data_IF_140038214047
#
_entry.id   IF_140038214047
#
_cell.length_a   1.000
_cell.length_b   1.000
_cell.length_c   1.000
_cell.angle_alpha   90.00
_cell.angle_beta   90.00
_cell.angle_gamma   90.00
#
_symmetry.space_group_name_H-M   'P 1'
#
loop_
_entity.id
_entity.type
_entity.pdbx_description
1 polymer ?
#
# COMPACT_ATOMS: atom_id res chain seq x y z
N UNK A 1 -26.61 47.19 5.70
CA UNK A 1 -25.07 47.01 5.39
C UNK A 1 -24.18 46.65 6.69
N UNK A 2 -24.52 46.33 7.65
CA UNK A 2 -24.24 46.59 9.14
C UNK A 2 -24.09 44.60 9.31
N UNK A 3 -24.15 43.86 9.15
CA UNK A 3 -24.27 42.44 9.24
C UNK A 3 -23.02 41.59 8.97
N UNK A 4 -22.20 41.92 7.87
CA UNK A 4 -21.02 41.52 7.70
C UNK A 4 -19.39 41.84 7.90
N UNK A 5 -19.48 42.77 9.03
CA UNK A 5 -18.26 42.90 10.00
C UNK A 5 -18.05 42.39 11.15
N UNK A 6 -19.19 41.96 11.84
CA UNK A 6 -19.09 40.80 13.12
C UNK A 6 -18.83 39.63 13.10
N UNK A 7 -18.40 39.09 11.92
CA UNK A 7 -17.79 37.79 11.35
C UNK A 7 -16.46 37.52 11.82
N UNK A 8 -15.45 38.73 11.55
CA UNK A 8 -13.99 39.06 11.28
C UNK A 8 -13.46 39.05 12.72
N UNK A 9 -14.32 39.04 13.99
CA UNK A 9 -14.14 39.13 15.59
C UNK A 9 -14.23 38.13 16.41
N UNK A 10 -14.46 37.22 15.96
CA UNK A 10 -14.96 36.09 16.93
C UNK A 10 -12.54 35.29 17.05
N UNK A 11 -12.27 35.55 18.21
CA UNK A 11 -11.02 34.90 18.54
C UNK A 11 -11.14 33.24 18.91
N UNK A 12 -12.75 33.06 18.89
CA UNK A 12 -12.49 31.66 19.21
C UNK A 12 -13.46 30.73 18.00
N UNK A 13 -13.42 31.58 16.86
CA UNK A 13 -13.41 30.76 15.64
C UNK A 13 -12.20 30.29 15.12
N UNK A 14 -11.74 29.35 16.08
CA UNK A 14 -10.87 28.43 14.93
C UNK A 14 -11.82 27.39 13.94
N UNK A 15 -11.35 28.01 12.79
CA UNK A 15 -11.81 27.28 11.76
C UNK A 15 -10.26 26.06 12.15
N UNK A 16 -11.31 24.79 12.54
CA UNK A 16 -10.23 23.93 12.55
C UNK A 16 -10.17 22.93 11.41
N UNK A 17 -9.01 22.28 10.91
CA UNK A 17 -8.81 22.52 10.20
C UNK A 17 -9.13 21.19 9.29
N UNK A 18 -9.32 20.87 8.08
CA UNK A 18 -10.02 19.98 7.29
C UNK A 18 -9.07 18.54 7.17
N UNK A 19 -9.68 17.48 7.53
CA UNK A 19 -8.67 16.26 7.34
C UNK A 19 -7.67 16.66 6.06
N UNK A 20 -7.95 17.23 5.04
CA UNK A 20 -6.66 17.23 4.39
C UNK A 20 -5.91 18.26 4.67
N UNK A 21 -5.99 19.12 5.14
CA UNK A 21 -5.09 20.39 6.08
C UNK A 21 -3.91 19.74 7.18
N UNK A 22 -4.92 18.70 8.09
CA UNK A 22 -4.37 18.19 9.36
C UNK A 22 -2.89 16.77 8.58
N UNK A 23 -3.89 16.20 7.55
CA UNK A 23 -2.70 15.39 6.92
C UNK A 23 -1.68 16.01 5.52
N UNK A 24 -1.75 16.98 5.64
CA UNK A 24 -0.91 17.73 5.15
C UNK A 24 -1.06 17.57 3.12
N UNK A 25 -2.07 17.22 2.89
CA UNK A 25 -2.68 16.24 1.38
C UNK A 25 -3.02 17.83 0.51
N UNK A 26 -3.62 18.88 0.98
CA UNK A 26 -4.27 19.82 0.31
C UNK A 26 -3.16 20.17 -0.96
N UNK A 27 -1.78 20.49 -1.22
CA UNK A 27 -1.27 20.73 -2.43
C UNK A 27 -1.26 19.47 -3.33
N UNK A 28 -1.28 18.90 -3.09
CA UNK A 28 -1.88 17.39 -3.21
C UNK A 28 -2.83 17.33 -4.47
N UNK A 29 -3.82 17.19 -3.12
CA UNK A 29 -5.54 17.02 -3.66
C UNK A 29 -5.37 18.50 -4.68
N UNK A 30 -5.12 19.32 -4.74
CA UNK A 30 -5.17 20.32 -5.91
C UNK A 30 -4.91 20.36 -7.13
N UNK A 31 -3.47 19.61 -6.96
CA UNK A 31 -3.10 18.83 -8.35
C UNK A 31 -3.96 17.70 -9.21
N UNK A 32 -4.79 17.22 -8.20
CA UNK A 32 -5.43 16.14 -8.76
C UNK A 32 -6.85 16.72 -9.71
N UNK A 33 -7.37 15.64 -10.88
CA UNK A 33 -8.57 16.16 -11.47
C UNK A 33 -9.35 16.90 -11.13
N UNK A 34 -10.24 17.09 -11.33
CA UNK A 34 -11.82 16.73 -10.47
C UNK A 34 -12.54 15.29 -11.06
N UNK A 35 -12.03 15.09 -11.65
CA UNK A 35 -12.89 13.24 -11.36
C UNK A 35 -11.81 12.58 -10.48
N UNK A 36 -10.34 12.75 -10.32
CA UNK A 36 -9.92 12.19 -8.96
C UNK A 36 -9.95 12.61 -7.59
N UNK A 37 -10.37 14.34 -7.66
CA UNK A 37 -11.22 14.85 -6.52
C UNK A 37 -12.28 13.99 -5.92
N UNK A 38 -13.08 13.61 -6.89
CA UNK A 38 -14.25 12.88 -6.38
C UNK A 38 -13.96 11.77 -6.50
N UNK A 39 -13.29 11.16 -7.06
CA UNK A 39 -12.87 9.61 -6.54
C UNK A 39 -12.32 9.18 -5.20
N UNK A 40 -11.57 10.37 -4.73
CA UNK A 40 -10.70 10.33 -3.42
C UNK A 40 -11.56 10.61 -1.87
N UNK A 41 -12.85 11.26 -2.59
CA UNK A 41 -13.93 11.33 -1.77
C UNK A 41 -14.90 10.06 -1.70
N UNK A 42 -14.63 9.65 -2.97
CA UNK A 42 -15.38 8.09 -3.03
C UNK A 42 -15.31 7.16 -2.18
N UNK A 43 -13.78 7.20 -1.98
CA UNK A 43 -12.83 5.97 -1.36
C UNK A 43 -12.72 6.39 0.21
N UNK A 44 -12.77 7.67 0.22
CA UNK A 44 -12.07 8.03 1.55
C UNK A 44 -13.22 7.42 2.35
N UNK A 45 -14.72 7.58 2.05
CA UNK A 45 -15.99 6.97 3.05
C UNK A 45 -15.86 6.19 3.70
N UNK A 46 -15.81 5.82 4.97
CA UNK A 46 -15.78 4.34 5.70
C UNK A 46 -17.32 4.51 5.85
N UNK A 47 -17.67 2.68 5.54
CA UNK A 47 -19.16 2.86 5.59
C UNK A 47 -19.86 4.09 5.33
N UNK A 48 -20.60 3.75 3.65
CA UNK A 48 -21.70 3.84 3.14
C UNK A 48 -22.46 5.17 3.36
N UNK A 49 -21.73 6.37 3.52
CA UNK A 49 -22.17 7.66 4.04
C UNK A 49 -22.26 8.34 2.44
N UNK A 50 -23.60 8.71 1.57
CA UNK A 50 -23.61 8.88 0.76
C UNK A 50 -22.92 10.28 0.00
N UNK A 51 -22.84 11.04 1.16
CA UNK A 51 -22.16 12.58 0.88
C UNK A 51 -20.74 12.26 1.13
N UNK A 52 -20.33 12.08 0.15
CA UNK A 52 -18.29 11.83 -0.63
C UNK A 52 -18.17 13.71 -0.06
N UNK A 53 -18.50 14.62 -0.31
CA UNK A 53 -17.65 15.51 -0.44
C UNK A 53 -17.72 16.56 1.22
N UNK A 54 -18.65 15.80 2.36
CA UNK A 54 -19.05 16.28 3.77
C UNK A 54 -18.17 15.60 4.23
N UNK A 55 -17.17 14.62 4.25
CA UNK A 55 -16.37 13.77 5.00
C UNK A 55 -14.78 14.65 5.09
N UNK A 56 -14.39 15.09 3.53
CA UNK A 56 -13.10 15.64 3.14
C UNK A 56 -13.06 17.18 4.20
N UNK A 57 -14.07 17.77 4.01
CA UNK A 57 -15.02 19.59 4.33
C UNK A 57 -15.07 19.30 6.02
N UNK A 58 -15.49 18.46 6.16
CA UNK A 58 -15.78 18.43 7.92
C UNK A 58 -14.38 18.74 8.65
N UNK A 59 -14.53 19.61 9.34
CA UNK A 59 -14.13 20.33 10.34
C UNK A 59 -13.79 19.09 11.60
N UNK A 60 -11.93 18.92 11.74
CA UNK A 60 -11.90 17.64 12.42
C UNK A 60 -11.38 18.75 13.43
N UNK A 61 -11.81 17.76 15.28
CA UNK A 61 -11.05 18.52 16.19
C UNK A 61 -9.76 17.32 16.93
N UNK A 62 -9.35 16.10 16.24
CA UNK A 62 -8.23 15.22 16.12
C UNK A 62 -8.25 14.20 15.19
N UNK A 63 -7.39 13.64 14.59
CA UNK A 63 -7.26 12.06 14.46
C UNK A 63 -5.92 11.73 14.38
N UNK A 64 -6.40 10.24 14.64
CA UNK A 64 -4.92 9.38 15.10
C UNK A 64 -4.38 8.74 13.69
N UNK A 65 -5.21 8.93 12.22
CA UNK A 65 -4.74 8.71 10.93
C UNK A 65 -3.36 9.52 10.40
N UNK A 66 -2.46 8.95 10.41
CA UNK A 66 -1.51 9.36 9.44
C UNK A 66 -1.77 9.53 7.90
N UNK A 67 -0.69 10.60 7.23
CA UNK A 67 -1.22 10.46 5.67
C UNK A 67 -0.76 9.08 4.93
N UNK A 68 0.40 8.53 5.64
CA UNK A 68 0.53 7.54 5.15
C UNK A 68 -1.16 5.92 5.22
N UNK A 69 -1.30 6.05 6.61
CA UNK A 69 -2.24 5.40 6.60
C UNK A 69 -3.56 5.54 6.26
N UNK A 70 -3.54 6.98 5.97
CA UNK A 70 -5.08 7.18 5.07
C UNK A 70 -5.02 6.98 3.44
N UNK A 71 -4.24 7.03 3.13
CA UNK A 71 -3.70 7.05 1.79
C UNK A 71 -3.90 5.91 1.07
N UNK A 72 -3.10 4.33 1.97
CA UNK A 72 -2.59 3.45 1.94
C UNK A 72 -4.49 3.14 1.91
N UNK A 73 -5.19 2.81 2.89
CA UNK A 73 -6.71 3.02 2.96
C UNK A 73 -7.59 3.34 2.11
N UNK A 74 -7.56 4.41 1.04
CA UNK A 74 -7.72 4.96 0.11
C UNK A 74 -7.59 4.28 -1.06
N UNK A 75 -6.21 4.14 -1.22
CA UNK A 75 -5.65 2.92 -2.59
C UNK A 75 -6.17 1.60 -2.14
N UNK A 76 -6.09 0.90 -1.11
CA UNK A 76 -6.65 0.14 -1.53
C UNK A 76 -8.27 -0.40 -1.35
N UNK A 77 -8.78 0.41 -1.23
CA UNK A 77 -10.17 0.10 -1.62
C UNK A 77 -10.53 0.82 -3.12
N UNK A 78 -9.97 1.76 -3.73
CA UNK A 78 -9.59 1.97 -4.79
C UNK A 78 -9.09 0.65 -6.05
N UNK A 79 -8.52 -0.07 -4.88
CA UNK A 79 -7.41 -1.29 -5.93
C UNK A 79 -8.82 -2.35 -5.68
N UNK A 80 -9.36 -2.22 -4.50
CA UNK A 80 -10.48 -3.65 -4.60
C UNK A 80 -11.57 -3.03 -5.17
N UNK A 81 -11.89 -2.02 -5.87
CA UNK A 81 -12.88 -2.00 -6.48
C UNK A 81 -12.21 -1.58 -8.28
N UNK A 82 -11.06 -2.33 -8.71
CA UNK A 82 -10.96 -2.08 -9.92
C UNK A 82 -10.15 -0.71 -10.34
N UNK A 83 -10.16 0.00 -9.67
CA UNK A 83 -9.75 1.72 -10.26
C UNK A 83 -8.36 1.71 -9.76
N UNK A 84 -7.53 0.60 -10.92
CA UNK A 84 -6.52 0.20 -10.68
C UNK A 84 -5.20 1.86 -11.05
N UNK A 85 -5.45 2.33 -12.21
CA UNK A 85 -5.02 3.68 -12.09
C UNK A 85 -4.93 4.83 -11.18
N UNK A 86 -6.59 4.90 -10.78
CA UNK A 86 -6.64 6.07 -9.03
C UNK A 86 -5.93 5.46 -7.98
N UNK A 87 -5.96 4.16 -7.60
CA UNK A 87 -5.12 3.60 -6.54
C UNK A 87 -3.93 3.26 -6.76
N UNK A 88 -3.10 3.47 -8.03
CA UNK A 88 -1.79 3.72 -8.11
C UNK A 88 -1.28 4.73 -7.71
N UNK A 89 -1.76 5.97 -8.18
CA UNK A 89 -1.79 7.11 -7.99
C UNK A 89 -1.68 7.75 -6.37
N UNK A 90 -2.99 6.83 -5.77
CA UNK A 90 -3.17 7.06 -4.50
C UNK A 90 -1.56 6.55 -3.37
N UNK A 91 -1.65 5.38 -4.08
CA UNK A 91 -0.54 4.13 -3.54
C UNK A 91 0.86 4.68 -3.69
N UNK A 92 1.05 5.51 -4.15
CA UNK A 92 2.72 5.99 -4.69
C UNK A 92 2.84 7.24 -4.06
N UNK A 93 1.81 7.82 -4.11
CA UNK A 93 1.56 9.19 -2.64
C UNK A 93 1.69 8.76 -1.27
N UNK A 94 1.47 7.61 -0.95
CA UNK A 94 1.44 6.69 0.30
C UNK A 94 2.79 6.20 0.58
N UNK A 95 3.84 6.16 -0.16
CA UNK A 95 5.08 6.08 -0.03
C UNK A 95 6.33 7.14 0.48
N UNK A 96 5.75 8.35 -0.37
CA UNK A 96 6.51 9.28 -0.54
C UNK A 96 5.65 10.12 0.87
N UNK A 97 5.15 9.53 1.86
CA UNK A 97 4.77 10.26 2.82
C UNK A 97 6.08 10.05 3.63
N UNK A 98 5.50 11.72 4.58
CA UNK A 98 6.71 12.01 5.57
C UNK A 98 6.64 11.18 7.12
N UNK A 99 5.50 10.58 7.35
CA UNK A 99 5.21 9.98 8.25
C UNK A 99 4.99 8.17 8.26
N UNK A 100 5.89 7.72 8.14
CA UNK A 100 6.38 6.52 7.50
C UNK A 100 6.20 5.32 8.45
N UNK A 101 5.79 4.21 7.99
CA UNK A 101 5.14 3.38 9.25
C UNK A 101 5.59 1.84 8.23
N UNK A 102 6.48 0.82 9.11
CA UNK A 102 6.73 0.03 8.27
C UNK A 102 5.72 -1.09 7.98
N UNK A 103 4.63 -1.63 8.77
CA UNK A 103 3.31 -2.01 8.46
C UNK A 103 2.64 -1.14 7.63
N UNK A 104 2.33 0.44 7.49
CA UNK A 104 1.60 0.84 6.18
C UNK A 104 2.56 0.76 5.61
N UNK A 105 3.45 0.95 4.76
CA UNK A 105 4.48 0.66 3.91
C UNK A 105 4.22 -0.94 3.63
N UNK A 106 4.27 -1.93 3.96
CA UNK A 106 4.52 -3.02 3.79
C UNK A 106 2.89 -3.74 3.17
N UNK A 107 1.92 -2.75 3.89
CA UNK A 107 0.89 -2.87 3.20
C UNK A 107 0.51 -2.47 1.66
N UNK A 108 0.54 -1.38 1.76
CA UNK A 108 0.87 -0.15 0.26
C UNK A 108 1.61 -1.31 -0.65
N UNK A 109 2.56 -2.01 -0.43
CA UNK A 109 3.70 -2.61 -1.42
C UNK A 109 3.11 -4.23 -1.62
N UNK A 110 1.46 -4.30 -0.64
CA UNK A 110 1.47 -5.63 -1.27
C UNK A 110 0.04 -5.32 -1.73
N UNK A 111 -0.41 -4.42 -2.00
CA UNK A 111 -1.68 -4.08 -2.42
C UNK A 111 -1.19 -3.72 -4.15
N UNK A 112 0.03 -3.02 -4.43
CA UNK A 112 0.71 -2.88 -5.46
C UNK A 112 0.98 -3.77 -6.03
N UNK A 113 2.11 -4.58 -5.69
CA UNK A 113 2.23 -5.71 -5.97
C UNK A 113 1.23 -6.65 -6.59
N UNK A 114 -0.15 -6.88 -5.61
CA UNK A 114 -1.00 -7.76 -6.13
C UNK A 114 -1.60 -7.16 -7.11
N UNK A 115 -1.94 -5.70 -7.67
CA UNK A 115 -2.70 -5.07 -8.22
C UNK A 115 -2.07 -5.03 -9.91
N UNK A 116 -0.42 -4.99 -10.03
CA UNK A 116 0.54 -5.10 -11.04
C UNK A 116 0.44 -6.83 -11.72
N UNK A 117 0.72 -7.68 -10.77
CA UNK A 117 0.55 -8.81 -11.16
C UNK A 117 -1.20 -9.52 -11.59
N UNK A 118 -1.89 -8.30 -11.07
CA UNK A 118 -3.00 -9.45 -11.66
C UNK A 118 -3.47 -8.72 -13.17
N UNK A 119 -2.71 -7.30 -13.34
CA UNK A 119 -2.72 -6.77 -14.66
C UNK A 119 -1.90 -7.44 -15.12
N UNK A 120 -0.97 -8.27 -15.10
CA UNK A 120 0.22 -8.41 -16.06
C UNK A 120 0.24 -9.64 -17.58
N UNK A 121 -1.06 -9.71 -17.47
CA UNK A 121 -1.38 -10.15 -18.89
C UNK A 121 -1.78 -9.02 -19.90
N UNK A 122 -2.07 -8.03 -19.47
CA UNK A 122 -2.78 -6.89 -19.95
C UNK A 122 -1.84 -5.68 -20.53
N UNK A 123 -1.15 -5.38 -18.95
CA UNK A 123 -0.39 -4.01 -19.01
C UNK A 123 0.90 -4.54 -19.54
N UNK A 124 1.73 -3.83 -20.28
CA UNK A 124 3.21 -4.00 -20.69
C UNK A 124 4.53 -3.52 -19.56
N UNK A 125 3.79 -2.92 -18.74
CA UNK A 125 5.16 -2.37 -17.23
C UNK A 125 4.68 -3.39 -16.32
N UNK A 126 3.53 -4.32 -16.56
CA UNK A 126 3.13 -4.90 -14.87
C UNK A 126 4.08 -5.37 -14.46
N UNK A 127 4.70 -6.75 -15.08
CA UNK A 127 5.56 -7.30 -14.40
C UNK A 127 6.35 -7.03 -13.91
N UNK A 128 7.14 -5.42 -14.92
CA UNK A 128 8.38 -5.04 -14.52
C UNK A 128 8.14 -4.38 -13.09
N UNK A 129 7.27 -3.54 -12.52
CA UNK A 129 6.95 -2.86 -11.55
C UNK A 129 6.28 -3.80 -10.51
N UNK A 130 5.72 -5.46 -10.82
CA UNK A 130 5.52 -6.09 -9.83
C UNK A 130 7.34 -6.25 -9.24
N UNK A 131 7.68 -6.68 -10.20
CA UNK A 131 8.86 -6.97 -9.81
C UNK A 131 9.98 -5.49 -8.97
N UNK A 132 9.71 -4.93 -9.49
CA UNK A 132 10.21 -3.50 -8.80
C UNK A 132 9.59 -3.37 -7.24
N UNK A 133 8.29 -3.37 -7.34
CA UNK A 133 7.85 -3.41 -5.60
C UNK A 133 7.94 -4.43 -4.63
N UNK A 134 7.80 -5.70 -5.60
CA UNK A 134 8.70 -7.24 -4.80
C UNK A 134 10.14 -6.81 -3.95
N UNK A 135 10.73 -6.49 -4.73
CA UNK A 135 12.10 -6.22 -4.35
C UNK A 135 12.16 -4.50 -3.22
N UNK A 136 11.60 -3.65 -3.54
CA UNK A 136 11.12 -2.56 -2.45
C UNK A 136 10.68 -3.29 -1.09
N UNK A 137 10.12 -4.24 -1.08
CA UNK A 137 9.02 -4.39 -0.01
C UNK A 137 9.83 -5.22 0.97
N UNK A 138 11.02 -6.16 0.27
CA UNK A 138 12.08 -7.27 0.83
C UNK A 138 13.15 -6.03 1.31
N UNK A 139 13.80 -5.26 0.85
CA UNK A 139 14.19 -4.02 0.91
C UNK A 139 14.55 -3.85 2.66
N UNK A 140 12.99 -3.70 2.81
CA UNK A 140 12.41 -3.07 4.09
C UNK A 140 11.68 -4.17 5.04
N UNK A 141 11.88 -5.27 4.35
CA UNK A 141 10.83 -6.51 5.03
C UNK A 141 11.42 -6.24 6.59
N UNK A 142 12.69 -6.53 6.93
CA UNK A 142 13.24 -6.93 8.19
C UNK A 142 12.39 -5.74 9.77
N UNK A 143 12.25 -4.56 8.76
CA UNK A 143 11.77 -3.12 9.76
C UNK A 143 10.45 -4.07 10.26
N UNK A 144 9.53 -4.50 9.03
CA UNK A 144 7.98 -4.80 8.80
C UNK A 144 7.68 -6.11 10.13
N UNK A 145 8.99 -7.27 9.71
CA UNK A 145 8.68 -8.29 10.74
C UNK A 145 9.18 -7.59 12.33
N UNK A 146 10.40 -6.45 12.57
CA UNK A 146 10.93 -5.72 13.93
C UNK A 146 9.23 -5.44 14.61
N UNK A 147 8.27 -5.05 13.62
CA UNK A 147 7.21 -4.35 14.53
C UNK A 147 6.50 -5.54 14.81
N UNK A 148 5.89 -7.01 14.10
CA UNK A 148 5.30 -7.48 14.65
C UNK A 148 6.25 -8.68 15.49
N UNK A 149 7.42 -8.61 15.68
CA UNK A 149 7.36 -9.61 17.05
C UNK A 149 7.54 -9.15 18.33
N UNK A 150 7.03 -7.65 18.12
CA UNK A 150 6.71 -6.54 19.10
C UNK A 150 4.87 -7.23 19.70
N UNK A 151 4.47 -7.55 18.49
CA UNK A 151 3.14 -7.76 18.79
C UNK A 151 3.22 -9.92 19.36
N UNK A 152 3.10 -9.70 20.91
CA UNK A 152 2.95 -11.03 21.56
C UNK A 152 1.68 -12.03 20.94
N UNK A 153 0.72 -11.66 20.19
CA UNK A 153 -0.45 -11.96 19.78
C UNK A 153 -0.37 -12.91 18.50
N UNK A 154 1.06 -12.91 17.74
CA UNK A 154 1.35 -13.55 16.74
C UNK A 154 2.44 -14.69 16.77
N UNK A 155 0.96 -15.95 16.56
CA UNK A 155 1.64 -17.47 16.74
C UNK A 155 2.61 -17.73 15.70
N UNK A 156 2.33 -17.39 14.40
CA UNK A 156 2.81 -17.24 13.49
C UNK A 156 2.99 -16.43 12.28
N UNK A 157 3.94 -16.20 11.65
CA UNK A 157 4.30 -14.81 11.16
C UNK A 157 3.57 -15.23 9.55
N UNK A 158 3.02 -14.19 9.13
CA UNK A 158 2.12 -13.87 8.17
C UNK A 158 3.15 -14.33 6.64
N UNK A 159 2.36 -15.07 5.74
CA UNK A 159 2.52 -14.98 4.25
C UNK A 159 2.84 -13.11 3.70
N UNK A 160 4.32 -13.29 3.12
CA UNK A 160 5.01 -12.21 2.74
C UNK A 160 4.89 -12.26 1.37
N UNK A 161 3.70 -11.48 0.24
CA UNK A 161 3.52 -11.88 -0.83
C UNK A 161 4.70 -11.63 -1.64
N UNK A 162 5.30 -10.30 -1.58
CA UNK A 162 6.13 -10.36 -2.38
C UNK A 162 7.67 -11.06 -2.83
N UNK A 163 8.34 -12.47 -1.44
CA UNK A 163 9.03 -13.35 -1.63
C UNK A 163 8.32 -14.36 -2.96
N UNK A 164 7.05 -14.57 -2.29
CA UNK A 164 6.17 -15.54 -3.06
C UNK A 164 5.82 -14.83 -4.98
N UNK A 165 5.82 -13.80 -4.61
CA UNK A 165 5.29 -13.65 -6.37
C UNK A 165 6.53 -13.16 -7.04
N UNK A 166 8.05 -12.76 -6.65
CA UNK A 166 8.90 -12.50 -7.12
C UNK A 166 9.85 -13.83 -7.39
N UNK A 167 9.75 -14.95 -6.65
CA UNK A 167 10.21 -16.20 -7.22
C UNK A 167 9.56 -17.23 -7.89
N UNK A 168 8.04 -16.99 -8.25
CA UNK A 168 7.39 -17.51 -9.37
C UNK A 168 7.44 -16.33 -10.47
N UNK A 169 7.72 -14.94 -10.74
CA UNK A 169 8.32 -14.46 -12.20
C UNK A 169 9.80 -14.88 -12.01
N UNK A 170 10.60 -14.64 -11.31
CA UNK A 170 11.48 -15.38 -11.67
C UNK A 170 11.81 -16.88 -11.84
N UNK A 171 11.06 -17.45 -11.25
CA UNK A 171 10.77 -19.19 -12.16
C UNK A 171 10.44 -19.01 -13.69
N UNK A 172 9.54 -18.05 -13.94
CA UNK A 172 8.59 -17.95 -15.32
C UNK A 172 9.52 -17.40 -16.05
N UNK A 173 10.74 -16.61 -15.88
CA UNK A 173 11.62 -15.98 -17.03
C UNK A 173 12.96 -17.17 -17.00
N UNK A 174 13.03 -18.34 -16.61
CA UNK A 174 14.11 -19.17 -16.73
C UNK A 174 14.72 -18.86 -15.55
N UNK A 175 15.03 -17.73 -14.93
CA UNK A 175 15.81 -17.08 -13.65
C UNK A 175 16.22 -17.96 -12.56
N UNK A 176 16.25 -19.62 -12.58
CA UNK A 176 16.19 -20.25 -11.92
C UNK A 176 16.88 -19.93 -10.55
N UNK A 177 18.08 -19.36 -10.39
CA UNK A 177 18.67 -19.05 -9.42
C UNK A 177 18.66 -18.14 -8.54
N UNK A 178 17.99 -17.12 -9.45
CA UNK A 178 17.18 -15.58 -8.99
C UNK A 178 16.20 -16.22 -7.67
N UNK A 179 15.44 -17.00 -8.21
CA UNK A 179 14.29 -17.90 -7.62
C UNK A 179 14.81 -18.64 -7.18
N UNK A 180 15.66 -18.90 -6.55
CA UNK A 180 16.28 -19.90 -5.56
C UNK A 180 17.01 -19.52 -4.67
N UNK A 181 17.35 -17.92 -4.38
CA UNK A 181 18.18 -16.88 -3.78
C UNK A 181 16.74 -16.09 -3.17
N UNK A 182 15.97 -16.40 -3.69
CA UNK A 182 14.72 -15.48 -3.26
C UNK A 182 13.67 -16.97 -2.04
N UNK A 183 13.76 -17.39 -2.62
CA UNK A 183 12.98 -18.88 -1.66
C UNK A 183 14.12 -18.86 -0.14
N UNK A 184 15.63 -18.63 -0.48
CA UNK A 184 16.79 -18.74 0.41
C UNK A 184 16.35 -17.50 1.71
N UNK A 185 16.19 -16.26 1.39
CA UNK A 185 16.47 -15.12 1.64
C UNK A 185 14.59 -14.91 2.59
N UNK A 186 13.47 -15.86 2.08
CA UNK A 186 12.35 -15.96 2.90
C UNK A 186 12.41 -17.18 4.16
N UNK A 187 13.38 -18.20 3.52
CA UNK A 187 13.94 -19.55 4.36
C UNK A 187 14.45 -19.00 5.61
N UNK A 188 15.27 -18.02 5.37
CA UNK A 188 16.17 -17.62 6.83
C UNK A 188 15.54 -16.48 7.37
N UNK A 189 14.27 -15.82 7.70
CA UNK A 189 13.40 -15.20 7.98
C UNK A 189 12.07 -15.81 8.47
N UNK A 190 11.99 -17.24 8.58
CA UNK A 190 10.84 -18.02 8.88
C UNK A 190 9.94 -17.93 8.12
N UNK A 191 9.63 -17.84 6.69
CA UNK A 191 8.85 -17.39 5.98
C UNK A 191 8.16 -18.39 5.23
N UNK A 192 6.89 -18.78 4.97
CA UNK A 192 6.18 -19.45 3.98
C UNK A 192 5.56 -19.30 2.82
N UNK A 193 5.17 -19.93 1.97
CA UNK A 193 4.63 -19.49 0.74
C UNK A 193 3.24 -19.86 0.62
N UNK A 194 2.92 -20.28 1.42
CA UNK A 194 1.58 -21.01 2.23
C UNK A 194 1.03 -21.52 1.04
N UNK A 195 1.79 -22.41 0.81
CA UNK A 195 1.66 -23.65 -0.12
C UNK A 195 2.13 -25.01 1.01
N UNK A 196 1.91 -26.39 0.95
CA UNK A 196 2.71 -27.45 1.51
C UNK A 196 3.69 -27.92 1.86
N UNK A 197 4.26 -27.46 0.85
CA UNK A 197 5.86 -27.73 0.10
C UNK A 197 6.92 -26.06 1.12
N UNK A 198 6.27 -24.74 1.35
CA UNK A 198 6.50 -23.77 1.55
C UNK A 198 7.72 -23.43 0.49
N UNK A 199 8.45 -22.40 0.73
CA UNK A 199 9.97 -22.54 0.17
C UNK A 199 10.75 -23.59 -0.25
N UNK A 200 10.80 -24.21 0.81
CA UNK A 200 11.66 -25.18 0.83
C UNK A 200 11.27 -26.26 -0.29
N UNK A 201 9.68 -26.59 -0.46
CA UNK A 201 9.44 -27.56 -1.55
C UNK A 201 9.76 -26.32 -3.18
N UNK A 202 9.47 -25.56 -3.16
CA UNK A 202 9.70 -24.18 -4.11
C UNK A 202 10.79 -24.59 -4.61
N UNK A 203 12.17 -24.30 -3.49
CA UNK A 203 13.38 -24.04 -3.94
C UNK A 203 14.13 -25.53 -4.26
N UNK A 204 13.66 -26.62 -3.87
CA UNK A 204 14.10 -28.06 -4.60
C UNK A 204 13.53 -28.55 -5.75
N UNK A 205 12.32 -28.26 -6.04
CA UNK A 205 11.78 -28.00 -7.60
C UNK A 205 12.51 -27.21 -8.62
N UNK A 206 12.85 -26.30 -8.17
CA UNK A 206 14.29 -24.97 -9.20
C UNK A 206 15.28 -25.46 -8.91
N UNK A 207 16.10 -26.05 -8.21
CA UNK A 207 17.63 -26.66 -7.81
C UNK A 207 17.43 -27.65 -9.21
N UNK A 208 16.55 -28.82 -9.59
CA UNK A 208 16.40 -29.54 -10.05
C UNK A 208 16.24 -28.54 -11.61
N UNK A 209 15.63 -27.88 -11.91
CA UNK A 209 15.87 -27.02 -13.38
C UNK A 209 16.68 -26.85 -13.36
N UNK A 210 17.88 -26.56 -12.26
CA UNK A 210 19.70 -25.97 -13.00
C UNK A 210 20.15 -26.97 -13.55
N UNK A 211 19.94 -28.02 -12.56
CA UNK A 211 20.75 -29.48 -12.29
C UNK A 211 20.56 -29.93 -13.71
N UNK A 212 19.39 -30.14 -14.28
CA UNK A 212 18.69 -30.57 -15.84
C UNK A 212 19.04 -29.84 -16.91
N UNK A 213 19.24 -28.39 -16.65
CA UNK A 213 20.16 -27.32 -17.91
C UNK A 213 21.95 -27.26 -18.04
#
# INVERSE_FOLDING_TARGET
MLRRIVDFLNPWKRNDPNLLEYLELNEWYESLSEEEQRKLGKYSTVFGESDVGALLNQSISSTSQTQQSYLKSVGSRAARNEDYEFAEKVLLRALEAEDDNPNDRHFVYNTLIRMYYDQRDERADAIENCIKYCKEDIDHIDEFLSVLDQDSNIDHLPSIPSFKRLAIIYERQGKYRDAVEICEMALERGLTDGTKGGFEGRKQRLQSQIDDS
#
